data_IF_782213835791
#
_entry.id   IF_782213835791
#
_cell.length_a   1.000
_cell.length_b   1.000
_cell.length_c   1.000
_cell.angle_alpha   90.00
_cell.angle_beta   90.00
_cell.angle_gamma   90.00
#
_symmetry.space_group_name_H-M   'P 1'
#
loop_
_entity.id
_entity.type
_entity.pdbx_description
1 polymer ?
#
# COMPACT_ATOMS: atom_id res chain seq x y z
N UNK A 1 9.93 5.36 10.92
CA UNK A 1 10.37 4.96 10.08
C UNK A 1 11.57 3.92 10.31
N UNK A 2 10.91 2.67 9.51
CA UNK A 2 11.80 1.83 9.88
C UNK A 2 13.56 1.83 9.45
N UNK A 3 14.60 1.53 10.63
CA UNK A 3 15.67 1.85 10.49
C UNK A 3 16.25 0.46 9.65
N UNK A 4 15.59 -0.25 9.55
CA UNK A 4 15.82 -1.69 9.29
C UNK A 4 15.69 -1.50 7.41
N UNK A 5 14.51 -1.27 7.35
CA UNK A 5 14.08 -1.77 5.54
C UNK A 5 13.85 -0.60 4.73
N UNK A 6 14.01 1.08 5.62
CA UNK A 6 13.64 2.36 5.09
C UNK A 6 12.36 2.19 4.58
N UNK A 7 11.61 1.85 5.28
CA UNK A 7 10.16 1.65 4.78
C UNK A 7 8.77 2.25 6.13
N UNK A 8 8.08 3.57 5.65
CA UNK A 8 7.02 3.73 6.88
C UNK A 8 6.41 2.13 7.28
N UNK A 9 6.05 2.18 8.97
CA UNK A 9 5.65 1.60 9.38
C UNK A 9 4.10 0.93 9.15
N UNK A 10 3.56 2.27 8.44
CA UNK A 10 1.85 1.96 8.51
C UNK A 10 2.04 1.86 7.13
N UNK A 11 2.36 2.48 5.99
CA UNK A 11 2.30 2.71 5.10
C UNK A 11 3.00 2.27 3.79
N UNK A 12 4.10 0.84 4.55
CA UNK A 12 5.18 0.41 3.66
C UNK A 12 5.86 1.11 2.45
N UNK A 13 5.47 2.49 2.62
CA UNK A 13 6.54 3.21 1.94
C UNK A 13 7.59 3.95 2.38
N UNK A 14 8.46 4.25 1.14
CA UNK A 14 10.24 4.62 1.31
C UNK A 14 9.38 6.58 1.48
N UNK A 15 10.24 6.94 2.16
CA UNK A 15 10.13 8.72 2.21
C UNK A 15 10.43 9.42 0.97
N UNK A 16 11.00 8.87 -0.05
CA UNK A 16 11.17 9.24 -1.32
C UNK A 16 9.26 9.38 -1.91
N UNK A 17 9.27 8.18 -1.73
CA UNK A 17 7.94 7.82 -2.48
C UNK A 17 6.62 8.49 -1.73
N UNK A 18 6.67 8.74 -0.61
CA UNK A 18 6.05 9.61 0.32
C UNK A 18 5.91 11.22 -0.41
N UNK A 19 7.56 11.83 -0.20
CA UNK A 19 7.41 13.09 -0.58
C UNK A 19 7.20 13.42 -1.55
N UNK A 20 7.50 12.63 -3.12
CA UNK A 20 6.90 12.61 -4.62
C UNK A 20 5.53 12.16 -4.64
N UNK A 21 4.70 12.05 -3.37
CA UNK A 21 3.37 11.47 -4.05
C UNK A 21 2.54 12.12 -4.67
N UNK A 22 2.88 13.52 -4.48
CA UNK A 22 1.35 14.68 -4.99
C UNK A 22 1.95 14.56 -6.32
N UNK A 23 3.48 14.72 -6.78
CA UNK A 23 3.66 15.03 -8.11
C UNK A 23 3.88 13.55 -9.12
N UNK A 24 3.81 12.58 -8.87
CA UNK A 24 3.51 11.35 -9.21
C UNK A 24 2.36 11.32 -9.90
N UNK A 25 2.81 10.94 -11.24
CA UNK A 25 1.72 10.74 -12.54
C UNK A 25 0.21 9.21 -12.08
N UNK A 26 -0.58 9.39 -12.26
CA UNK A 26 -1.43 7.78 -11.55
C UNK A 26 -0.73 6.63 -11.79
N UNK A 27 0.18 6.41 -13.08
CA UNK A 27 0.87 4.98 -13.37
C UNK A 27 2.11 4.54 -12.30
N UNK A 28 2.37 5.95 -12.16
CA UNK A 28 3.38 5.97 -10.82
C UNK A 28 3.15 5.68 -9.32
N UNK A 29 2.13 5.92 -9.27
CA UNK A 29 1.15 6.22 -7.86
C UNK A 29 0.85 4.72 -8.00
N UNK A 30 0.45 4.14 -9.20
CA UNK A 30 0.28 2.57 -9.13
C UNK A 30 1.01 1.29 -9.24
N UNK A 31 1.95 1.60 -9.79
CA UNK A 31 3.42 0.89 -9.48
C UNK A 31 4.09 1.15 -8.21
N UNK A 32 3.72 2.14 -7.22
CA UNK A 32 4.53 2.55 -6.06
C UNK A 32 3.11 1.70 -5.23
N UNK A 33 1.93 1.42 -5.23
CA UNK A 33 1.16 0.81 -4.34
C UNK A 33 1.48 -0.90 -4.81
N UNK A 34 1.31 -1.37 -6.14
CA UNK A 34 2.13 -2.55 -6.69
C UNK A 34 2.98 -2.83 -5.45
N UNK A 35 4.46 -2.36 -5.08
CA UNK A 35 5.29 -2.54 -4.53
C UNK A 35 5.21 -2.48 -2.99
N UNK A 36 4.28 -1.40 -2.63
CA UNK A 36 3.87 -1.58 -1.45
C UNK A 36 3.15 -2.94 -0.91
N UNK A 37 2.03 -3.10 -1.35
CA UNK A 37 1.48 -4.45 -1.67
C UNK A 37 2.51 -5.87 -1.48
N UNK A 38 3.57 -5.93 -2.66
CA UNK A 38 4.61 -7.01 -2.52
C UNK A 38 5.19 -6.97 -1.19
N UNK A 39 5.85 -5.73 -0.93
CA UNK A 39 6.35 -5.37 1.07
C UNK A 39 5.70 -5.78 1.91
N UNK A 40 4.02 -5.53 2.08
CA UNK A 40 3.08 -5.70 3.05
C UNK A 40 3.08 -7.09 3.01
N UNK A 41 3.28 -7.76 1.95
CA UNK A 41 3.09 -9.45 1.59
C UNK A 41 4.52 -10.13 2.48
N UNK A 42 5.47 -9.43 1.96
CA UNK A 42 6.16 -10.18 2.58
C UNK A 42 6.73 -10.21 4.26
N UNK A 43 6.43 -8.66 4.66
CA UNK A 43 5.98 -8.54 5.95
C UNK A 43 5.42 -9.27 6.86
N UNK A 44 4.08 -9.17 6.13
CA UNK A 44 3.17 -9.88 6.55
C UNK A 44 2.99 -11.00 6.22
N UNK A 45 3.52 -12.22 6.84
CA UNK A 45 3.18 -14.10 6.78
C UNK A 45 1.90 -13.85 5.74
N UNK A 46 1.87 -14.40 4.85
CA UNK A 46 0.77 -14.01 3.16
C UNK A 46 -0.86 -14.19 4.29
N UNK A 47 -1.39 -12.94 3.99
CA UNK A 47 -2.98 -13.26 4.70
C UNK A 47 -3.96 -12.96 3.14
N UNK A 48 -4.53 -14.24 2.89
CA UNK A 48 -5.77 -13.83 1.73
C UNK A 48 -6.79 -12.95 2.02
N UNK A 49 -6.62 -11.94 2.45
CA UNK A 49 -7.59 -10.86 2.73
C UNK A 49 -7.33 -10.07 2.19
N UNK A 50 -7.81 -9.74 0.61
CA UNK A 50 -7.83 -8.86 -0.08
C UNK A 50 -9.91 -9.15 -0.16
N UNK A 51 -9.94 -8.51 0.82
CA UNK A 51 -11.85 -8.29 1.20
C UNK A 51 -12.35 -7.73 0.01
N UNK A 52 -12.97 -8.45 -0.89
CA UNK A 52 -14.19 -8.09 -1.55
C UNK A 52 -15.02 -6.77 -0.98
N UNK A 53 -14.92 -5.71 -2.00
CA UNK A 53 -16.08 -4.95 -0.76
C UNK A 53 -17.46 -5.64 -1.09
N UNK A 54 -17.89 -5.87 0.17
CA UNK A 54 -19.46 -6.25 -0.08
C UNK A 54 -19.96 -5.00 0.48
N UNK A 55 -19.96 -3.90 0.10
CA UNK A 55 -21.03 -2.50 -0.03
C UNK A 55 -21.92 -2.85 -0.77
N UNK A 56 -23.10 -3.55 -0.03
CA UNK A 56 -24.26 -3.75 -0.59
C UNK A 56 -25.34 -4.07 0.44
N UNK A 57 -25.85 -2.45 0.71
CA UNK A 57 -27.39 -2.13 1.94
C UNK A 57 -28.12 -2.22 0.90
N UNK A 58 -28.35 -3.18 0.57
CA UNK A 58 -30.44 -2.87 0.31
C UNK A 58 -31.14 -2.13 1.28
N UNK A 59 -31.75 -1.38 0.21
CA UNK A 59 -32.66 -0.18 1.07
C UNK A 59 -34.01 -1.00 0.56
N UNK A 60 -34.78 -0.94 1.99
CA UNK A 60 -36.02 -1.80 2.30
C UNK A 60 -36.97 -0.42 1.03
#
# INVERSE_FOLDING_TARGET
MNEATGLCHGCHRTIDEIAGWSAMSDAEKRAVLARVKEREAASQRPEPGATPLASGRACP
#
